data_IF_206475235248
#
_entry.id   IF_206475235248
#
_cell.length_a   1.000
_cell.length_b   1.000
_cell.length_c   1.000
_cell.angle_alpha   90.00
_cell.angle_beta   90.00
_cell.angle_gamma   90.00
#
_symmetry.space_group_name_H-M   'P 1'
#
loop_
_entity.id
_entity.type
_entity.pdbx_description
1 polymer ?
#
# COMPACT_ATOMS: atom_id res chain seq x y z
N UNK A 1 -8.11 8.52 -29.96
CA UNK A 1 -6.73 9.07 -30.71
C UNK A 1 -7.15 9.50 -32.34
N UNK A 2 -6.90 10.63 -32.83
CA UNK A 2 -6.68 10.55 -34.29
C UNK A 2 -5.66 9.87 -34.99
N UNK A 3 -5.94 9.48 -36.49
CA UNK A 3 -4.90 8.53 -36.88
C UNK A 3 -4.68 6.91 -36.09
N UNK A 4 -5.22 6.42 -35.26
CA UNK A 4 -4.75 5.24 -34.35
C UNK A 4 -5.40 4.23 -35.29
N UNK A 5 -6.18 4.53 -35.33
CA UNK A 5 -6.88 2.80 -36.19
C UNK A 5 -6.57 2.75 -37.43
N UNK A 6 -5.70 4.07 -38.60
CA UNK A 6 -4.83 3.67 -39.37
C UNK A 6 -3.58 3.33 -39.20
N UNK A 7 -3.07 3.31 -37.84
CA UNK A 7 -1.55 2.86 -37.56
C UNK A 7 -1.75 1.27 -36.98
N UNK A 8 -2.76 1.51 -36.40
CA UNK A 8 -3.25 -0.11 -35.83
C UNK A 8 -3.84 -0.75 -36.82
N UNK A 9 -3.87 -0.54 -37.71
CA UNK A 9 -4.13 -1.24 -39.23
C UNK A 9 -2.70 -1.92 -39.89
N UNK A 10 -2.10 -0.91 -39.38
CA UNK A 10 -0.47 -1.59 -40.57
C UNK A 10 0.28 -2.00 -39.61
N UNK A 11 0.33 -1.77 -38.49
CA UNK A 11 1.25 -2.13 -37.15
C UNK A 11 1.47 -3.18 -36.29
N UNK A 12 -0.23 -3.07 -35.76
CA UNK A 12 -0.70 -4.57 -35.13
C UNK A 12 -0.97 -5.39 -35.80
N UNK A 13 -0.94 -6.91 -35.56
CA UNK A 13 -0.64 -7.90 -35.87
C UNK A 13 -1.43 -9.30 -35.28
N UNK A 14 -1.31 -8.43 -33.73
CA UNK A 14 -0.93 -9.63 -32.45
C UNK A 14 -3.26 -10.28 -32.28
N UNK A 15 -3.84 -9.08 -32.56
CA UNK A 15 -5.09 -9.36 -32.30
C UNK A 15 -6.08 -8.56 -33.91
N UNK A 16 -7.31 -8.91 -34.01
CA UNK A 16 -8.29 -7.99 -34.20
C UNK A 16 -8.91 -7.15 -33.62
N UNK A 17 -8.16 -6.16 -33.49
CA UNK A 17 -8.47 -4.98 -32.91
C UNK A 17 -9.99 -4.13 -33.22
N UNK A 18 -10.45 -4.44 -34.38
CA UNK A 18 -11.85 -4.08 -34.35
C UNK A 18 -13.24 -5.47 -33.91
N UNK A 19 -12.56 -6.27 -33.40
CA UNK A 19 -13.12 -7.18 -32.33
C UNK A 19 -12.85 -6.83 -31.07
N UNK A 20 -14.17 -6.84 -30.27
CA UNK A 20 -13.88 -6.44 -28.61
C UNK A 20 -13.57 -7.73 -27.70
N UNK A 21 -13.52 -8.75 -28.72
CA UNK A 21 -13.20 -10.57 -28.24
C UNK A 21 -11.82 -10.32 -27.47
N UNK A 22 -11.51 -11.41 -26.49
CA UNK A 22 -10.37 -11.88 -26.24
C UNK A 22 -9.67 -12.65 -27.32
N UNK A 23 -7.95 -12.50 -27.85
CA UNK A 23 -7.47 -13.14 -28.62
C UNK A 23 -8.15 -14.78 -28.05
N UNK A 24 -7.86 -15.73 -29.59
CA UNK A 24 -8.25 -16.91 -29.47
C UNK A 24 -7.28 -17.68 -29.39
N UNK A 25 -6.70 -17.74 -28.40
CA UNK A 25 -5.41 -18.85 -28.28
C UNK A 25 -5.39 -20.19 -27.65
N UNK A 26 -5.27 -21.31 -27.29
CA UNK A 26 -5.01 -22.25 -26.49
C UNK A 26 -4.95 -21.38 -25.20
N UNK A 27 -5.44 -21.26 -23.66
CA UNK A 27 -5.57 -20.51 -22.97
C UNK A 27 -4.38 -21.38 -22.36
N UNK A 28 -4.52 -22.98 -22.46
CA UNK A 28 -4.21 -23.71 -21.24
C UNK A 28 -2.52 -23.93 -22.04
N UNK A 29 -2.06 -23.54 -22.71
CA UNK A 29 -0.90 -23.65 -23.75
C UNK A 29 0.01 -22.70 -23.14
N UNK A 30 0.64 -23.03 -22.68
CA UNK A 30 2.21 -21.89 -22.16
C UNK A 30 2.89 -21.19 -23.25
N UNK A 31 3.43 -21.63 -24.19
CA UNK A 31 3.63 -21.55 -25.62
C UNK A 31 2.80 -20.21 -26.49
N UNK A 32 1.65 -20.66 -26.58
CA UNK A 32 0.60 -19.74 -27.01
C UNK A 32 0.37 -18.30 -26.20
N UNK A 33 0.37 -18.73 -25.01
CA UNK A 33 0.31 -17.39 -23.98
C UNK A 33 1.51 -16.32 -23.94
N UNK A 34 2.50 -17.12 -24.33
CA UNK A 34 4.00 -16.36 -24.29
C UNK A 34 4.18 -15.36 -25.71
N UNK A 35 4.02 -15.97 -27.06
CA UNK A 35 3.53 -15.58 -27.98
C UNK A 35 2.88 -14.89 -28.22
N UNK A 36 1.65 -15.03 -27.46
CA UNK A 36 0.49 -13.38 -27.38
C UNK A 36 0.91 -12.49 -26.99
N UNK A 37 2.00 -12.48 -25.79
CA UNK A 37 2.33 -11.64 -24.97
C UNK A 37 3.67 -10.96 -25.33
N UNK A 38 4.38 -11.68 -26.38
CA UNK A 38 5.24 -10.59 -27.22
C UNK A 38 4.17 -10.01 -28.38
N UNK A 39 3.71 -10.53 -28.62
CA UNK A 39 3.23 -9.86 -30.06
C UNK A 39 1.90 -9.00 -29.46
N UNK A 40 1.03 -8.73 -28.27
CA UNK A 40 0.73 -7.63 -28.02
C UNK A 40 1.55 -6.31 -27.44
N UNK A 41 2.61 -6.85 -26.42
CA UNK A 41 3.50 -5.56 -26.35
C UNK A 41 4.30 -4.97 -27.65
N UNK A 42 4.82 -5.68 -28.19
CA UNK A 42 5.16 -5.22 -29.57
C UNK A 42 4.11 -4.41 -30.14
N UNK A 43 2.85 -4.98 -30.35
CA UNK A 43 1.93 -4.12 -30.91
C UNK A 43 1.91 -2.74 -30.43
N UNK A 44 1.63 -2.80 -29.11
CA UNK A 44 1.11 -1.65 -28.01
C UNK A 44 2.41 -1.04 -28.47
N UNK A 45 3.88 -0.95 -28.06
CA UNK A 45 4.83 -0.23 -28.78
C UNK A 45 5.01 -0.05 -29.81
N UNK A 46 4.99 -0.84 -31.10
CA UNK A 46 4.81 -0.17 -32.38
C UNK A 46 4.06 0.80 -32.62
N UNK A 47 2.41 1.00 -32.28
CA UNK A 47 1.65 1.46 -32.01
C UNK A 47 1.83 3.03 -31.53
N UNK A 48 2.35 3.02 -30.21
CA UNK A 48 3.04 4.18 -29.64
C UNK A 48 3.90 4.90 -30.30
N UNK A 49 4.94 4.01 -31.12
CA UNK A 49 6.11 4.53 -31.57
C UNK A 49 5.98 5.22 -33.52
N UNK A 50 4.66 4.67 -33.92
CA UNK A 50 4.01 5.15 -35.42
C UNK A 50 2.76 6.37 -35.11
N UNK A 51 2.07 6.50 -33.89
CA UNK A 51 1.67 7.71 -33.25
C UNK A 51 2.13 8.65 -34.47
N UNK A 52 1.12 10.07 -34.69
CA UNK A 52 1.31 10.81 -35.80
C UNK A 52 1.73 11.89 -34.56
N UNK A 53 3.25 12.74 -34.70
CA UNK A 53 3.49 13.77 -33.54
C UNK A 53 2.79 15.29 -34.09
N UNK A 54 1.89 14.66 -33.33
CA UNK A 54 0.62 15.82 -32.79
C UNK A 54 -0.05 16.07 -31.85
N UNK A 55 -0.36 17.79 -31.68
CA UNK A 55 -0.79 17.99 -30.02
C UNK A 55 -2.25 17.20 -29.75
N UNK A 56 -1.75 15.95 -28.80
CA UNK A 56 -3.44 15.68 -28.44
C UNK A 56 -4.10 16.72 -27.36
N UNK A 57 -5.42 16.14 -27.51
CA UNK A 57 -6.19 16.83 -26.92
C UNK A 57 -6.74 15.39 -25.50
N UNK A 58 -6.80 15.88 -24.10
CA UNK A 58 -6.51 15.59 -23.07
C UNK A 58 -6.83 13.62 -23.25
N UNK A 59 -8.21 13.64 -23.59
CA UNK A 59 -8.59 12.33 -23.50
C UNK A 59 -8.04 11.25 -24.40
N UNK A 60 -7.19 12.20 -25.62
CA UNK A 60 -6.20 10.93 -26.33
C UNK A 60 -5.26 10.93 -26.00
N UNK A 61 -4.35 12.15 -25.27
CA UNK A 61 -3.49 11.99 -24.63
C UNK A 61 -3.13 10.63 -23.24
N UNK A 62 -4.69 10.56 -22.50
CA UNK A 62 -4.85 9.85 -21.56
C UNK A 62 -4.76 8.60 -22.35
N UNK A 63 -5.53 8.30 -23.52
CA UNK A 63 -5.52 6.91 -23.94
C UNK A 63 -4.42 6.43 -24.23
N UNK A 64 -3.62 7.21 -24.78
CA UNK A 64 -1.94 7.35 -25.06
C UNK A 64 -1.37 6.59 -23.95
N UNK A 65 -1.45 7.36 -22.96
CA UNK A 65 -0.13 7.10 -21.55
C UNK A 65 -1.33 5.98 -21.09
N UNK A 66 -2.46 5.36 -21.05
CA UNK A 66 -2.88 4.16 -20.52
C UNK A 66 -2.12 3.17 -21.31
N UNK A 67 -2.24 3.59 -22.62
CA UNK A 67 -1.42 2.57 -23.44
C UNK A 67 -0.42 2.16 -22.90
N UNK A 68 0.93 3.22 -22.82
CA UNK A 68 2.28 2.51 -22.62
C UNK A 68 2.25 2.67 -20.99
N UNK A 69 1.37 3.17 -20.54
CA UNK A 69 1.58 2.23 -18.80
C UNK A 69 1.45 1.07 -18.86
N UNK A 70 0.14 0.24 -19.90
CA UNK A 70 -0.24 -1.22 -19.70
C UNK A 70 0.30 -1.94 -20.19
N UNK A 71 1.35 -1.17 -21.22
CA UNK A 71 2.23 -2.45 -22.26
C UNK A 71 3.34 -2.63 -21.52
N UNK A 72 4.17 -1.85 -20.29
CA UNK A 72 5.06 -1.83 -20.01
C UNK A 72 4.66 -2.57 -18.31
N UNK A 73 3.56 -2.58 -17.56
CA UNK A 73 3.17 -2.64 -16.16
C UNK A 73 3.48 -4.28 -16.30
N UNK A 74 4.03 -4.74 -15.40
CA UNK A 74 4.09 -6.14 -15.35
C UNK A 74 4.86 -7.11 -16.59
N UNK A 75 5.49 -6.53 -17.06
CA UNK A 75 6.50 -7.18 -18.62
C UNK A 75 7.88 -6.25 -18.83
N UNK A 76 8.58 -7.73 -18.22
CA UNK A 76 10.19 -7.19 -18.93
C UNK A 76 10.60 -7.78 -19.98
N UNK A 77 12.02 -7.31 -20.41
CA UNK A 77 12.15 -8.11 -21.36
C UNK A 77 12.35 -10.19 -21.27
N UNK A 78 12.53 -10.49 -22.48
CA UNK A 78 12.49 -11.83 -21.85
C UNK A 78 14.13 -12.60 -21.32
N UNK A 79 14.15 -13.33 -21.25
CA UNK A 79 15.49 -14.00 -20.77
C UNK A 79 16.62 -14.05 -22.08
N UNK A 80 17.92 -13.22 -21.87
CA UNK A 80 18.95 -13.02 -22.72
C UNK A 80 18.04 -12.02 -23.85
N UNK A 81 17.26 -11.09 -23.91
CA UNK A 81 16.72 -10.07 -24.48
C UNK A 81 16.90 -9.01 -23.83
N UNK A 82 16.85 -7.44 -24.78
CA UNK A 82 16.56 -6.24 -24.37
C UNK A 82 15.75 -5.66 -24.41
N UNK A 83 14.48 -6.77 -25.07
CA UNK A 83 13.13 -6.41 -25.97
C UNK A 83 13.06 -5.58 -27.35
N UNK A 84 14.52 -5.03 -27.88
CA UNK A 84 14.21 -4.92 -29.34
C UNK A 84 13.87 -5.99 -30.14
N UNK A 85 14.08 -7.15 -30.01
CA UNK A 85 13.60 -8.14 -30.54
C UNK A 85 12.43 -8.87 -30.33
N UNK A 86 11.89 -8.23 -29.50
CA UNK A 86 10.38 -8.26 -29.33
C UNK A 86 9.79 -9.33 -28.63
N UNK A 87 10.67 -9.98 -27.79
CA UNK A 87 10.95 -11.45 -26.88
C UNK A 87 10.12 -10.67 -25.29
N UNK A 88 9.58 -10.54 -24.38
CA UNK A 88 8.64 -9.77 -23.62
C UNK A 88 8.34 -11.07 -22.16
N UNK A 89 8.43 -10.57 -21.40
CA UNK A 89 7.45 -12.18 -20.34
C UNK A 89 7.29 -11.28 -19.17
N UNK A 90 5.83 -11.52 -18.66
CA UNK A 90 5.31 -11.38 -17.47
C UNK A 90 6.46 -11.45 -16.44
N UNK A 91 6.78 -9.87 -15.72
CA UNK A 91 7.56 -10.39 -14.17
C UNK A 91 7.26 -10.95 -13.57
N UNK A 92 8.06 -11.63 -12.77
CA UNK A 92 7.65 -12.23 -11.28
C UNK A 92 7.04 -11.13 -10.13
N UNK A 93 6.18 -10.52 -10.11
CA UNK A 93 5.50 -9.79 -8.92
C UNK A 93 4.38 -8.97 -9.57
N UNK A 94 4.16 -8.15 -8.70
CA UNK A 94 3.42 -6.99 -9.34
C UNK A 94 3.71 -5.30 -8.94
N UNK A 95 3.33 -4.64 -9.96
CA UNK A 95 3.64 -3.57 -9.91
C UNK A 95 3.52 -2.64 -9.20
N UNK A 96 3.63 -1.79 -8.30
CA UNK A 96 3.52 -0.68 -7.22
C UNK A 96 2.55 0.34 -7.81
N UNK A 97 0.92 0.09 -7.31
CA UNK A 97 -0.47 1.03 -7.63
C UNK A 97 -0.30 0.62 -9.13
N UNK A 98 -0.34 -0.54 -9.55
CA UNK A 98 -1.03 -1.56 -10.79
C UNK A 98 -2.17 -0.57 -10.93
N UNK A 99 -2.33 -0.56 -12.52
CA UNK A 99 -4.10 -0.40 -13.07
C UNK A 99 -4.34 -1.60 -13.40
N UNK A 100 -5.48 -1.76 -12.66
CA UNK A 100 -6.32 -2.60 -12.61
C UNK A 100 -7.76 -2.63 -13.94
N UNK A 101 -7.89 -1.49 -14.41
CA UNK A 101 -8.79 -1.33 -14.97
C UNK A 101 -8.49 0.16 -15.62
N UNK A 102 -8.70 -0.20 -17.11
CA UNK A 102 -8.39 1.52 -18.41
C UNK A 102 -10.05 2.21 -18.27
N UNK A 103 -10.64 1.75 -17.55
CA UNK A 103 -12.01 2.60 -17.91
C UNK A 103 -12.08 3.38 -16.74
N UNK A 104 -11.33 2.70 -15.62
CA UNK A 104 -11.51 2.91 -14.64
C UNK A 104 -10.14 3.53 -13.68
N UNK A 105 -9.20 4.09 -14.26
CA UNK A 105 -7.60 4.13 -13.66
C UNK A 105 -7.54 4.26 -12.65
N UNK A 106 -8.24 4.78 -11.37
CA UNK A 106 -8.34 5.07 -9.95
C UNK A 106 -8.66 3.79 -8.87
N UNK A 107 -9.25 2.85 -9.79
CA UNK A 107 -9.75 1.01 -9.11
C UNK A 107 -8.26 0.65 -8.53
N UNK A 108 -8.13 0.02 -7.76
CA UNK A 108 -7.04 -0.78 -7.04
C UNK A 108 -7.62 -2.38 -6.88
N UNK A 109 -6.94 -3.26 -6.71
CA UNK A 109 -6.70 -4.29 -5.36
C UNK A 109 -7.34 -4.22 -4.36
N UNK A 110 -8.29 -4.27 -3.82
CA UNK A 110 -8.47 -3.99 -2.61
C UNK A 110 -8.86 -5.93 -2.02
N UNK A 111 -7.90 -5.66 -0.94
CA UNK A 111 -7.62 -7.02 0.14
C UNK A 111 -8.54 -6.85 1.32
N UNK A 112 -9.75 -7.88 1.25
CA UNK A 112 -10.35 -7.90 3.09
C UNK A 112 -9.82 -9.22 3.49
N UNK A 113 -9.09 -10.42 2.64
CA UNK A 113 -7.96 -10.96 3.37
C UNK A 113 -6.93 -11.50 2.51
N UNK A 114 -5.95 -12.36 3.15
CA UNK A 114 -5.35 -13.25 2.26
C UNK A 114 -5.95 -13.96 0.70
N UNK A 115 -6.97 -14.19 0.98
CA UNK A 115 -7.77 -15.09 0.23
C UNK A 115 -8.89 -14.19 -0.18
N UNK A 116 -9.48 -13.35 0.05
CA UNK A 116 -10.38 -12.48 -0.42
C UNK A 116 -10.07 -11.19 -0.69
N UNK A 117 -10.16 -11.03 -2.63
CA UNK A 117 -9.48 -9.87 -3.00
C UNK A 117 -10.67 -9.53 -3.86
N UNK A 118 -10.70 -8.03 -4.18
CA UNK A 118 -11.29 -7.12 -5.06
C UNK A 118 -10.94 -6.22 -6.03
N UNK A 119 -11.62 -6.04 -7.20
CA UNK A 119 -11.16 -4.59 -7.67
C UNK A 119 -12.26 -3.54 -7.69
N UNK A 120 -11.27 -2.01 -7.37
CA UNK A 120 -12.50 -1.18 -7.07
C UNK A 120 -11.79 -0.07 -6.44
N UNK A 121 -12.91 0.05 -5.09
CA UNK A 121 -12.71 1.23 -4.40
C UNK A 121 -13.27 0.45 -2.96
N UNK A 122 -12.52 1.28 -1.94
CA UNK A 122 -12.34 0.86 -0.57
C UNK A 122 -13.40 1.98 0.02
N UNK A 123 -14.96 1.72 0.23
CA UNK A 123 -16.20 2.80 1.26
C UNK A 123 -15.18 2.16 2.59
N UNK A 124 -15.42 3.60 3.21
CA UNK A 124 -15.46 3.99 4.99
C UNK A 124 -16.88 5.04 4.91
N UNK A 125 -16.80 4.57 6.31
CA UNK A 125 -18.33 4.91 6.48
C UNK A 125 -18.15 5.37 8.36
N UNK A 126 -18.70 6.37 8.58
CA UNK A 126 -19.11 7.00 9.52
C UNK A 126 -20.48 6.54 9.72
N UNK A 127 -21.01 5.89 10.88
CA UNK A 127 -22.60 5.67 11.22
C UNK A 127 -22.82 5.97 12.50
N UNK A 128 -24.05 6.94 12.85
CA UNK A 128 -24.87 6.88 14.42
C UNK A 128 -25.44 5.56 14.24
N UNK A 129 -24.83 4.84 15.58
CA UNK A 129 -24.96 3.50 15.90
C UNK A 129 -26.39 3.23 16.28
N UNK A 130 -27.06 4.32 17.10
CA UNK A 130 -28.27 3.82 17.65
C UNK A 130 -29.76 3.83 16.60
N UNK A 131 -29.55 5.39 15.49
CA UNK A 131 -30.38 5.33 14.83
C UNK A 131 -29.63 5.04 13.23
N UNK A 132 -29.12 4.49 12.82
CA UNK A 132 -28.16 3.59 11.78
C UNK A 132 -27.67 4.48 10.90
N UNK A 133 -27.96 5.72 10.87
CA UNK A 133 -27.72 6.82 10.14
C UNK A 133 -26.36 7.24 9.05
N UNK A 134 -25.79 6.68 8.50
CA UNK A 134 -24.56 7.14 7.37
C UNK A 134 -24.39 9.04 7.76
N UNK A 135 -23.50 8.83 8.86
CA UNK A 135 -23.15 10.84 8.68
C UNK A 135 -22.41 11.38 8.32
N UNK A 136 -21.45 10.52 7.57
CA UNK A 136 -20.31 10.38 6.34
C UNK A 136 -20.40 8.89 5.69
N UNK A 137 -19.70 9.19 4.48
CA UNK A 137 -19.16 8.13 2.86
C UNK A 137 -18.18 9.04 2.28
N UNK A 138 -16.98 7.80 2.32
CA UNK A 138 -15.95 8.42 1.47
C UNK A 138 -15.78 6.88 0.50
N UNK A 139 -15.47 6.99 -0.80
CA UNK A 139 -14.94 5.97 -1.25
C UNK A 139 -13.27 6.28 -2.23
N UNK A 140 -12.57 5.20 -1.60
CA UNK A 140 -11.15 5.41 -1.83
C UNK A 140 -10.70 4.28 -2.53
N UNK A 141 -10.08 4.63 -3.28
CA UNK A 141 -8.66 4.15 -4.20
C UNK A 141 -7.73 3.08 -3.14
N UNK A 142 -7.96 1.54 -3.51
CA UNK A 142 -7.32 0.58 -2.08
C UNK A 142 -6.02 0.75 -1.50
N UNK A 143 -5.52 1.89 -2.00
CA UNK A 143 -3.62 2.31 -2.14
C UNK A 143 -3.24 3.68 -2.32
N UNK A 144 -2.33 4.23 -1.40
CA UNK A 144 -1.69 5.62 -1.04
C UNK A 144 -1.91 5.94 0.44
N UNK A 145 -0.74 7.01 0.66
CA UNK A 145 -1.02 7.11 2.48
C UNK A 145 -2.10 8.40 2.53
N UNK A 146 -2.71 8.81 1.49
CA UNK A 146 -4.14 9.75 1.45
C UNK A 146 -5.27 9.45 1.59
N UNK A 147 -5.17 7.83 0.73
CA UNK A 147 -6.05 6.67 1.01
C UNK A 147 -6.38 5.30 2.24
N UNK A 148 -4.98 5.64 3.32
CA UNK A 148 -5.19 4.97 4.44
C UNK A 148 -5.89 5.35 5.46
N UNK A 149 -6.74 4.76 5.92
CA UNK A 149 -8.04 4.79 6.99
C UNK A 149 -7.40 5.53 7.89
N UNK A 150 -6.15 5.75 8.42
CA UNK A 150 -5.71 6.89 9.42
C UNK A 150 -6.11 8.31 8.64
N UNK A 151 -5.93 8.62 7.64
CA UNK A 151 -6.50 9.79 7.07
C UNK A 151 -7.94 9.63 6.97
N UNK A 152 -8.51 8.86 6.46
CA UNK A 152 -10.11 9.01 6.11
C UNK A 152 -10.81 9.17 7.33
N UNK A 153 -9.87 8.34 8.48
CA UNK A 153 -10.61 8.83 9.40
C UNK A 153 -11.24 10.17 10.60
N UNK A 154 -10.18 10.52 10.05
CA UNK A 154 -9.37 12.36 10.71
C UNK A 154 -11.36 12.53 9.66
N UNK A 155 -10.84 12.68 8.28
CA UNK A 155 -12.11 12.98 7.21
C UNK A 155 -13.58 12.88 7.37
N UNK A 156 -13.76 11.45 8.01
CA UNK A 156 -15.25 11.08 8.52
C UNK A 156 -15.87 11.77 9.76
N UNK A 157 -15.16 12.58 10.37
CA UNK A 157 -15.61 13.11 11.83
C UNK A 157 -15.21 14.86 11.41
N UNK A 158 -14.59 15.55 10.00
CA UNK A 158 -14.16 16.73 10.05
C UNK A 158 -15.02 17.62 10.55
N UNK A 159 -16.49 17.12 9.89
CA UNK A 159 -17.79 18.38 10.52
C UNK A 159 -18.23 17.72 11.33
N UNK A 160 -17.86 17.21 12.48
CA UNK A 160 -18.58 17.04 14.03
C UNK A 160 -17.69 17.99 14.36
N UNK A 161 -19.26 18.96 15.15
CA UNK A 161 -19.16 19.96 16.03
C UNK A 161 -19.14 19.86 17.09
N UNK A 162 -19.54 18.55 17.94
CA UNK A 162 -19.48 18.16 19.11
C UNK A 162 -18.31 16.70 19.49
N UNK A 163 -17.99 17.00 21.15
CA UNK A 163 -17.75 15.56 21.53
C UNK A 163 -18.37 14.33 21.30
N UNK A 164 -18.03 13.38 20.65
CA UNK A 164 -18.51 12.15 20.50
C UNK A 164 -17.89 10.88 20.74
N UNK A 165 -18.36 9.65 21.25
CA UNK A 165 -18.03 8.17 21.61
C UNK A 165 -17.62 7.82 19.81
N UNK A 166 -16.08 7.78 19.70
CA UNK A 166 -15.86 7.55 18.31
C UNK A 166 -15.16 5.71 18.09
N UNK A 167 -16.15 4.66 17.51
CA UNK A 167 -15.98 3.69 17.94
C UNK A 167 -15.22 3.38 16.48
N UNK A 168 -14.25 2.29 16.69
CA UNK A 168 -13.63 2.63 15.19
C UNK A 168 -12.23 0.78 15.63
N UNK A 169 -12.43 0.28 14.17
CA UNK A 169 -11.13 -0.89 13.68
C UNK A 169 -10.03 -0.35 14.58
N UNK A 170 -9.11 -1.31 14.46
CA UNK A 170 -7.54 -1.04 14.07
C UNK A 170 -7.04 -0.45 13.30
N UNK A 171 -7.36 -0.41 11.90
CA UNK A 171 -6.67 0.46 10.73
C UNK A 171 -7.09 2.00 11.53
N UNK A 172 -8.16 2.18 11.84
CA UNK A 172 -8.55 3.90 12.10
C UNK A 172 -7.42 4.17 13.34
N UNK A 173 -6.34 2.91 14.15
CA UNK A 173 -5.86 3.22 15.61
C UNK A 173 -4.39 4.15 15.21
N UNK A 174 -4.10 4.88 14.50
CA UNK A 174 -2.70 5.60 14.36
C UNK A 174 -2.57 6.20 15.36
N UNK A 175 -1.24 6.37 15.77
CA UNK A 175 -1.02 7.24 16.56
C UNK A 175 -1.62 8.94 16.19
N UNK A 176 -1.13 9.33 15.27
CA UNK A 176 -1.70 10.74 14.81
C UNK A 176 -3.30 11.02 15.39
N UNK A 177 -3.82 9.96 14.33
CA UNK A 177 -5.32 9.97 14.35
C UNK A 177 -6.07 10.07 15.87
N UNK A 178 -5.15 9.36 16.77
CA UNK A 178 -5.95 9.63 18.04
C UNK A 178 -5.36 10.78 18.55
N UNK A 179 -4.34 11.28 18.30
CA UNK A 179 -4.30 12.65 18.76
C UNK A 179 -5.11 13.79 18.50
N UNK A 180 -5.23 13.54 16.99
CA UNK A 180 -6.13 14.85 16.34
C UNK A 180 -7.23 14.53 17.01
N UNK A 181 -8.27 13.57 16.93
CA UNK A 181 -9.55 13.12 17.39
C UNK A 181 -9.70 13.51 19.23
N UNK A 182 -8.41 13.07 19.68
CA UNK A 182 -8.79 13.65 21.43
C UNK A 182 -8.71 15.35 21.64
N UNK A 183 -7.58 15.65 20.64
CA UNK A 183 -7.68 17.22 20.74
C UNK A 183 -8.87 18.23 20.36
N UNK A 184 -9.37 17.40 19.32
CA UNK A 184 -10.87 17.50 18.56
C UNK A 184 -11.78 17.61 19.76
N UNK A 185 -11.50 16.83 21.03
CA UNK A 185 -12.86 16.46 22.26
C UNK A 185 -13.40 15.03 22.14
N UNK A 186 -13.29 14.69 21.17
CA UNK A 186 -13.74 12.89 20.96
C UNK A 186 -13.13 11.93 22.13
N UNK A 187 -14.04 11.14 22.23
CA UNK A 187 -13.76 10.24 23.56
C UNK A 187 -13.60 9.07 22.63
N UNK A 188 -12.28 8.41 22.14
CA UNK A 188 -12.14 7.10 21.28
C UNK A 188 -12.45 5.75 21.64
N UNK A 189 -12.91 4.52 21.30
CA UNK A 189 -13.32 3.51 21.43
C UNK A 189 -12.89 2.61 20.12
N UNK A 190 -11.59 3.01 19.75
CA UNK A 190 -10.85 2.42 18.51
C UNK A 190 -9.88 1.29 19.22
N UNK A 191 -10.46 -0.13 18.49
CA UNK A 191 -9.84 -1.36 18.78
C UNK A 191 -7.92 -1.27 18.36
N UNK A 192 -7.09 -0.83 19.84
CA UNK A 192 -5.61 -0.53 19.84
C UNK A 192 -4.98 -1.56 18.48
N UNK A 193 -4.18 -1.46 17.88
CA UNK A 193 -3.24 -2.32 17.29
C UNK A 193 -2.23 -2.97 17.82
N UNK A 194 -2.56 -4.33 17.76
CA UNK A 194 -1.88 -5.43 18.74
C UNK A 194 -0.13 -5.67 18.51
N UNK A 195 0.15 -5.87 19.30
CA UNK A 195 1.53 -5.91 19.44
C UNK A 195 2.23 -6.73 18.96
N UNK A 196 3.02 -7.18 18.12
CA UNK A 196 4.04 -7.83 17.62
C UNK A 196 5.31 -8.42 18.55
N UNK A 197 5.65 -9.63 19.36
CA UNK A 197 6.81 -9.92 19.64
C UNK A 197 7.59 -10.20 18.33
N UNK A 198 9.49 -9.61 18.61
CA UNK A 198 10.13 -10.15 17.86
C UNK A 198 10.27 -11.63 17.72
N UNK A 199 10.13 -12.49 18.80
CA UNK A 199 10.21 -13.53 19.22
C UNK A 199 8.51 -14.10 19.35
N UNK A 200 8.24 -15.35 19.04
CA UNK A 200 6.76 -15.90 19.15
C UNK A 200 6.83 -16.57 20.48
N UNK A 201 5.44 -15.76 21.27
CA UNK A 201 5.80 -15.99 22.76
C UNK A 201 7.02 -15.00 23.82
N UNK A 202 7.88 -14.54 23.02
CA UNK A 202 8.89 -13.25 23.46
C UNK A 202 8.14 -12.21 23.97
N UNK A 203 9.05 -11.12 24.09
CA UNK A 203 8.66 -9.78 24.38
C UNK A 203 7.67 -8.76 23.55
N UNK A 204 6.92 -8.03 24.61
CA UNK A 204 6.29 -7.09 23.45
C UNK A 204 7.10 -5.96 23.58
N UNK A 205 6.07 -4.44 23.43
CA UNK A 205 6.96 -3.60 23.47
C UNK A 205 6.15 -2.99 25.06
N UNK A 206 5.52 -3.50 25.78
CA UNK A 206 4.72 -3.00 26.96
C UNK A 206 5.70 -3.88 27.88
N UNK A 207 6.34 -4.86 27.78
CA UNK A 207 7.56 -5.29 28.95
C UNK A 207 8.31 -4.54 28.79
N UNK A 208 8.73 -3.37 28.28
CA UNK A 208 9.88 -2.77 28.51
C UNK A 208 9.33 -0.85 29.37
N UNK A 209 9.87 -0.96 30.03
CA UNK A 209 9.73 0.45 31.14
C UNK A 209 9.94 1.93 29.80
N UNK A 210 9.27 2.77 28.85
CA UNK A 210 9.85 3.54 28.09
C UNK A 210 9.38 4.58 28.50
N UNK A 211 10.72 6.02 29.04
CA UNK A 211 10.32 7.19 29.28
C UNK A 211 10.29 8.32 28.02
N UNK A 212 9.46 8.51 27.14
CA UNK A 212 9.54 8.90 26.26
C UNK A 212 10.46 10.51 26.74
N UNK A 213 10.14 11.00 27.98
CA UNK A 213 10.12 12.18 28.57
C UNK A 213 11.70 12.53 29.08
N UNK A 214 12.23 11.56 29.52
CA UNK A 214 13.46 11.71 29.84
C UNK A 214 14.32 10.86 28.87
N UNK A 215 14.07 10.26 27.82
CA UNK A 215 14.09 9.82 26.55
C UNK A 215 15.31 7.98 27.06
N UNK A 216 14.95 7.52 28.10
CA UNK A 216 15.17 6.08 28.49
C UNK A 216 14.36 5.08 28.24
N UNK A 217 14.44 3.95 27.89
CA UNK A 217 14.39 2.99 27.89
C UNK A 217 15.02 1.75 28.95
N UNK A 218 14.30 0.99 29.65
CA UNK A 218 14.66 -0.13 29.91
C UNK A 218 14.24 -1.64 29.78
N UNK A 219 14.97 -2.50 29.49
CA UNK A 219 14.40 -4.24 29.13
C UNK A 219 14.25 -4.44 30.37
N UNK A 220 13.37 -5.54 30.17
CA UNK A 220 12.97 -6.82 31.05
C UNK A 220 14.33 -7.37 32.00
N UNK A 221 15.75 -7.41 31.29
CA UNK A 221 16.47 -7.77 31.61
C UNK A 221 17.19 -6.59 33.38
N UNK A 222 16.66 -5.36 32.64
CA UNK A 222 17.18 -3.99 33.89
C UNK A 222 18.26 -3.78 33.07
N UNK A 223 18.56 -3.46 31.75
CA UNK A 223 19.82 -2.36 31.05
C UNK A 223 18.67 -1.83 30.81
N UNK A 224 19.36 -0.58 30.93
CA UNK A 224 18.69 0.83 30.40
C UNK A 224 19.51 1.72 29.21
N UNK A 225 18.95 1.95 27.90
CA UNK A 225 19.11 3.09 27.21
C UNK A 225 18.64 4.16 26.69
N UNK A 226 19.69 5.09 26.27
CA UNK A 226 18.88 6.22 25.36
C UNK A 226 17.98 6.32 24.51
N UNK A 227 16.84 6.67 24.13
CA UNK A 227 16.55 6.67 22.53
C UNK A 227 16.80 7.73 22.07
N UNK A 228 17.43 7.81 20.42
CA UNK A 228 17.89 8.69 19.80
C UNK A 228 17.11 9.61 19.64
N UNK A 229 17.68 10.37 19.37
CA UNK A 229 16.77 11.64 18.55
C UNK A 229 15.97 11.32 17.50
N UNK A 230 14.69 12.13 17.63
CA UNK A 230 13.79 11.50 16.21
C UNK A 230 14.73 11.95 14.96
N UNK A 231 14.26 10.70 14.28
CA UNK A 231 14.67 10.96 12.51
C UNK A 231 14.19 10.00 12.05
N UNK A 232 14.54 10.13 10.63
CA UNK A 232 14.01 9.35 9.45
C UNK A 232 12.39 9.66 8.58
N UNK A 233 12.03 8.93 8.21
CA UNK A 233 11.04 9.39 7.54
C UNK A 233 9.40 9.83 8.42
N UNK A 234 9.47 9.02 9.41
CA UNK A 234 8.33 8.60 10.29
C UNK A 234 8.53 9.91 11.94
N UNK A 235 9.85 10.27 11.87
CA UNK A 235 10.30 10.86 13.20
C UNK A 235 10.48 9.98 14.52
N UNK A 236 11.04 8.52 13.68
CA UNK A 236 11.33 7.39 15.03
C UNK A 236 12.70 7.71 15.37
N UNK A 237 12.16 7.19 16.69
CA UNK A 237 13.17 7.36 17.96
C UNK A 237 13.62 5.61 18.08
N UNK A 238 14.83 5.00 18.33
CA UNK A 238 15.13 4.05 18.57
C UNK A 238 16.21 4.05 19.81
N UNK A 239 15.99 3.16 20.42
CA UNK A 239 16.31 2.50 21.67
C UNK A 239 17.18 1.14 21.19
N UNK A 240 18.79 1.58 21.12
CA UNK A 240 19.45 0.27 20.45
C UNK A 240 20.97 -0.66 21.80
N UNK A 241 20.19 -1.83 22.06
CA UNK A 241 20.29 -2.27 23.03
C UNK A 241 22.23 -2.90 22.96
N UNK A 242 22.49 -3.50 22.00
CA UNK A 242 23.80 -3.62 21.34
C UNK A 242 24.51 -4.51 22.23
N UNK A 243 25.49 -4.23 22.46
CA UNK A 243 26.09 -5.52 23.14
C UNK A 243 25.42 -5.75 24.94
N UNK A 244 25.03 -5.15 25.26
CA UNK A 244 23.77 -5.81 26.41
C UNK A 244 23.44 -6.84 26.27
N UNK A 245 22.92 -7.10 24.82
CA UNK A 245 22.12 -8.35 24.72
C UNK A 245 23.26 -9.80 24.83
N UNK A 246 24.39 -9.25 25.01
CA UNK A 246 25.24 -10.46 24.55
C UNK A 246 25.87 -11.23 25.92
N UNK A 247 25.24 -12.55 25.72
CA UNK A 247 25.36 -13.19 27.05
C UNK A 247 23.75 -12.92 27.97
N UNK A 248 23.21 -12.42 27.75
CA UNK A 248 21.68 -11.65 28.52
C UNK A 248 20.57 -13.24 28.37
N UNK A 249 20.88 -13.72 29.20
CA UNK A 249 19.81 -14.95 29.68
C UNK A 249 17.66 -14.48 29.20
N UNK A 250 18.05 -13.56 29.05
CA UNK A 250 17.23 -13.34 28.22
C UNK A 250 16.57 -12.79 26.82
N UNK A 251 17.71 -13.26 26.35
CA UNK A 251 18.20 -12.91 24.81
C UNK A 251 17.23 -13.62 24.00
N UNK A 252 17.01 -15.12 24.25
CA UNK A 252 16.46 -16.03 23.25
C UNK A 252 14.76 -16.27 22.95
N UNK A 253 14.41 -15.32 24.16
CA UNK A 253 13.13 -14.75 24.10
C UNK A 253 12.55 -13.61 23.53
N UNK A 254 13.97 -12.27 24.07
CA UNK A 254 13.51 -11.01 23.76
C UNK A 254 13.69 -10.64 22.38
N UNK A 255 15.02 -11.41 21.47
CA UNK A 255 15.02 -10.89 19.81
C UNK A 255 16.16 -12.35 19.43
N UNK A 256 15.45 -11.56 17.94
CA UNK A 256 16.61 -12.80 16.66
C UNK A 256 17.56 -12.29 16.38
N UNK A 257 17.49 -10.87 16.31
CA UNK A 257 18.97 -10.17 15.92
C UNK A 257 19.92 -10.29 16.58
N UNK A 258 20.90 -10.61 15.84
CA UNK A 258 22.79 -10.68 15.77
C UNK A 258 23.00 -9.88 16.76
N UNK A 259 22.94 -8.45 16.44
CA UNK A 259 23.34 -7.31 17.05
C UNK A 259 22.55 -6.60 18.16
N UNK A 260 21.64 -7.67 18.73
CA UNK A 260 20.97 -7.03 19.92
C UNK A 260 19.76 -6.27 19.72
N UNK A 261 18.94 -6.11 20.98
CA UNK A 261 17.21 -6.03 20.62
C UNK A 261 17.68 -4.07 20.17
N UNK A 262 16.48 -4.05 19.25
CA UNK A 262 16.30 -2.32 18.47
C UNK A 262 14.68 -2.25 19.44
N UNK A 263 14.60 -1.35 20.19
CA UNK A 263 12.95 -0.78 19.76
C UNK A 263 12.82 0.42 19.32
N UNK A 264 12.17 0.64 18.01
CA UNK A 264 11.18 1.96 17.47
C UNK A 264 10.29 2.36 18.27
N UNK A 265 10.16 3.47 18.39
CA UNK A 265 9.17 3.90 19.60
C UNK A 265 8.93 5.55 17.97
N UNK A 266 7.64 5.43 18.11
CA UNK A 266 6.87 6.41 16.84
C UNK A 266 6.62 7.63 17.54
N UNK A 267 5.96 8.65 17.16
CA UNK A 267 5.64 10.10 17.85
C UNK A 267 4.11 9.31 18.64
N UNK A 268 3.58 9.83 19.13
CA UNK A 268 2.28 9.80 19.99
C UNK A 268 2.07 8.27 20.55
N UNK A 269 3.24 7.57 21.30
CA UNK A 269 3.79 6.21 21.70
C UNK A 269 3.03 6.07 23.09
N UNK A 270 2.62 7.49 23.67
CA UNK A 270 2.46 7.21 24.76
C UNK A 270 0.85 7.16 24.76
N UNK A 271 0.01 7.97 23.95
CA UNK A 271 -1.45 7.57 23.51
C UNK A 271 -1.58 6.58 23.33
N UNK A 272 -0.93 5.68 22.40
CA UNK A 272 -0.92 4.40 21.87
C UNK A 272 -1.01 3.15 22.90
N UNK A 273 0.34 3.49 23.67
CA UNK A 273 0.27 2.89 24.89
C UNK A 273 -1.00 2.89 26.28
N UNK A 274 -1.45 4.12 26.47
CA UNK A 274 -2.68 4.36 27.13
C UNK A 274 -4.06 3.47 26.90
N UNK A 275 -3.83 3.58 25.38
CA UNK A 275 -5.02 3.00 25.08
C UNK A 275 -5.50 1.63 24.58
N UNK A 276 -4.45 0.82 25.30
CA UNK A 276 -3.82 -0.91 25.18
C UNK A 276 -4.31 -1.40 26.56
#
# INVERSE_FOLDING_TARGET
>A
VPGADAVAAAQCTAHDYTDPGKPRIAWNDEQARTELVDALVTDALRLLGHLPDEQLGEKAANAVGILALVAGQDIEPAEDSDGRDGRWRITRGTAPGRMVSTVDPEARHVHKTRSHQQDGFKAHLAIEPETGLYTAVALRPGAGPEHHEAAVGLELLADEDTPLDAFGDTAYSSGDVRQALHEAGHRLFIKPAPLRPAVRGGFTLDDFAIDTTAALVTCPAGHTVALSDPGGQHHQRKASFGNLCTGCHLREQCTKAKAGRILTIRPHHDIQTAAR
#
